data_IF_479377942526
#
_entry.id   IF_479377942526
#
_cell.length_a   1.000
_cell.length_b   1.000
_cell.length_c   1.000
_cell.angle_alpha   90.00
_cell.angle_beta   90.00
_cell.angle_gamma   90.00
#
_symmetry.space_group_name_H-M   'P 1'
#
loop_
_entity.id
_entity.type
_entity.pdbx_description
1 polymer ?
#
# COMPACT_ATOMS: atom_id res chain seq x y z
N UNK A 1 14.73 -30.65 10.16
CA UNK A 1 14.72 -29.11 10.37
C UNK A 1 13.83 -28.41 9.08
N UNK A 2 12.77 -28.38 9.18
CA UNK A 2 11.90 -28.00 8.77
C UNK A 2 11.53 -26.75 8.18
N UNK A 3 11.49 -26.30 7.07
CA UNK A 3 11.96 -25.12 5.89
C UNK A 3 10.39 -24.11 6.69
N UNK A 4 10.59 -23.50 7.32
CA UNK A 4 9.06 -22.35 7.61
C UNK A 4 9.03 -21.99 6.20
N UNK A 5 8.17 -22.85 5.47
CA UNK A 5 7.31 -22.35 4.52
C UNK A 5 6.89 -20.85 4.63
N UNK A 6 7.36 -19.40 4.24
CA UNK A 6 6.68 -18.67 4.83
C UNK A 6 5.22 -18.05 4.29
N UNK A 7 4.56 -18.74 5.66
CA UNK A 7 3.01 -18.64 5.67
C UNK A 7 2.24 -16.89 5.64
N UNK A 8 2.03 -16.82 4.91
CA UNK A 8 1.27 -15.31 4.67
C UNK A 8 0.68 -14.85 5.72
N UNK A 9 0.83 -13.92 6.77
CA UNK A 9 0.08 -13.17 7.79
C UNK A 9 -1.25 -12.09 7.28
N UNK A 10 -2.43 -12.76 7.55
CA UNK A 10 -3.57 -11.43 7.13
C UNK A 10 -3.37 -10.23 7.74
N UNK A 11 -3.26 -9.08 7.33
CA UNK A 11 -3.02 -7.86 7.87
C UNK A 11 -4.14 -7.38 8.74
N UNK A 12 -5.79 -7.53 8.67
CA UNK A 12 -6.29 -8.05 9.33
C UNK A 12 -6.30 -8.55 10.60
N UNK A 13 -5.31 -9.72 10.93
CA UNK A 13 -5.27 -10.59 11.81
C UNK A 13 -4.96 -9.57 13.50
N UNK A 14 -6.20 -10.13 14.20
CA UNK A 14 -6.07 -9.45 15.22
C UNK A 14 -6.80 -8.17 15.92
N UNK A 15 -7.58 -7.45 14.37
CA UNK A 15 -8.19 -6.44 13.96
C UNK A 15 -9.98 -6.54 14.35
N UNK A 16 -10.62 -5.55 14.42
CA UNK A 16 -12.18 -5.36 14.41
C UNK A 16 -12.96 -5.99 13.11
N UNK A 17 -12.06 -6.33 12.73
CA UNK A 17 -12.47 -6.96 11.31
C UNK A 17 -12.22 -8.44 11.21
N UNK A 18 -11.22 -8.84 11.64
CA UNK A 18 -11.06 -9.97 11.96
C UNK A 18 -11.49 -11.29 12.86
N UNK A 19 -12.29 -12.12 13.28
CA UNK A 19 -12.35 -13.57 11.97
C UNK A 19 -13.39 -12.81 10.90
N UNK A 20 -13.23 -12.63 9.59
CA UNK A 20 -14.16 -12.09 8.24
C UNK A 20 -14.53 -12.98 7.67
N UNK A 21 -15.30 -12.67 6.90
CA UNK A 21 -16.25 -13.62 5.76
C UNK A 21 -15.64 -14.75 5.29
N UNK A 22 -14.16 -14.37 5.34
CA UNK A 22 -13.59 -15.86 4.53
C UNK A 22 -12.78 -16.70 5.38
N UNK A 23 -13.30 -16.84 6.68
CA UNK A 23 -12.91 -17.56 7.54
C UNK A 23 -14.87 -18.23 7.52
N UNK A 24 -16.09 -17.86 7.07
CA UNK A 24 -17.01 -18.45 6.92
C UNK A 24 -16.58 -19.16 5.59
N UNK A 25 -16.28 -18.30 4.35
CA UNK A 25 -15.61 -19.28 3.76
C UNK A 25 -14.56 -20.19 3.47
N UNK A 26 -14.09 -20.77 4.29
CA UNK A 26 -13.13 -21.64 4.51
C UNK A 26 -11.96 -21.03 3.61
N UNK A 27 -11.50 -20.03 3.46
CA UNK A 27 -10.69 -19.65 2.74
C UNK A 27 -9.78 -18.53 3.64
N UNK A 28 -9.50 -18.16 5.11
CA UNK A 28 -8.88 -17.52 5.33
C UNK A 28 -7.44 -17.25 5.53
N UNK A 29 -6.80 -16.58 5.21
CA UNK A 29 -5.90 -16.34 4.43
C UNK A 29 -4.72 -16.91 6.39
N UNK A 30 -5.40 -16.63 7.45
CA UNK A 30 -4.04 -16.76 8.34
C UNK A 30 -4.41 -18.20 9.03
N UNK A 31 -5.57 -18.57 9.43
CA UNK A 31 -5.47 -19.43 10.18
C UNK A 31 -6.05 -21.10 9.27
N UNK A 32 -4.73 -21.74 9.29
CA UNK A 32 -5.18 -23.10 8.78
C UNK A 32 -6.40 -23.68 8.79
N UNK A 33 -7.03 -23.59 10.13
CA UNK A 33 -8.27 -24.35 10.69
C UNK A 33 -9.68 -24.11 10.03
N UNK A 34 -9.54 -23.03 9.88
CA UNK A 34 -10.45 -21.94 8.74
C UNK A 34 -10.11 -22.00 7.35
N UNK A 35 -8.99 -22.64 6.80
CA UNK A 35 -9.15 -22.88 5.45
C UNK A 35 -9.75 -24.29 5.58
N UNK A 36 -9.99 -25.03 6.18
CA UNK A 36 -10.28 -26.34 5.80
C UNK A 36 -9.50 -27.72 6.46
N UNK A 37 -8.48 -27.19 7.12
CA UNK A 37 -7.26 -27.91 7.06
C UNK A 37 -7.73 -28.81 8.82
N UNK A 38 -7.08 -30.00 9.04
CA UNK A 38 -7.29 -30.99 10.72
C UNK A 38 -6.49 -29.87 11.11
N UNK A 39 -5.19 -29.29 11.36
CA UNK A 39 -4.11 -29.09 12.04
C UNK A 39 -4.05 -27.25 12.05
N UNK A 40 -3.74 -27.12 13.40
CA UNK A 40 -3.37 -25.47 13.50
C UNK A 40 -1.85 -25.53 13.16
N UNK A 41 -1.92 -24.82 12.15
CA UNK A 41 -0.63 -24.52 11.34
C UNK A 41 -0.19 -23.44 10.90
N UNK A 42 -0.79 -22.25 12.06
CA UNK A 42 -0.29 -20.73 11.58
C UNK A 42 0.46 -19.92 12.14
N UNK A 43 1.15 -18.89 11.60
CA UNK A 43 2.43 -18.28 11.87
C UNK A 43 1.98 -16.95 12.78
N UNK A 44 0.91 -16.38 12.96
CA UNK A 44 -0.10 -16.01 13.98
C UNK A 44 0.19 -15.77 15.32
N UNK A 45 0.71 -14.84 15.79
CA UNK A 45 1.26 -14.99 17.31
C UNK A 45 0.39 -14.18 18.07
N UNK A 46 -0.63 -13.48 17.52
CA UNK A 46 -1.76 -13.08 18.46
C UNK A 46 -2.91 -13.80 19.02
N UNK A 47 -4.21 -12.94 19.13
CA UNK A 47 -5.36 -13.46 19.53
C UNK A 47 -5.65 -14.88 18.77
N UNK A 48 -6.32 -15.67 19.25
CA UNK A 48 -6.35 -16.98 18.12
C UNK A 48 -8.10 -16.58 17.67
N UNK A 49 -7.84 -16.92 15.89
CA UNK A 49 -8.60 -16.48 15.37
C UNK A 49 -9.52 -17.26 14.82
N UNK A 50 -9.61 -18.46 15.44
CA UNK A 50 -9.96 -19.84 15.61
C UNK A 50 -11.29 -19.68 16.12
N UNK A 51 -10.57 -19.28 17.92
CA UNK A 51 -11.10 -18.89 19.14
C UNK A 51 -12.17 -17.96 19.33
N UNK A 52 -11.55 -16.51 18.42
CA UNK A 52 -12.43 -15.56 18.16
C UNK A 52 -14.26 -16.05 17.47
N UNK A 53 -13.76 -16.89 16.29
CA UNK A 53 -14.73 -17.24 15.04
C UNK A 53 -15.59 -17.69 16.16
N UNK A 54 -15.20 -19.10 16.90
CA UNK A 54 -16.05 -20.05 17.70
C UNK A 54 -17.21 -18.71 18.75
N UNK A 55 -15.96 -17.54 19.57
CA UNK A 55 -16.71 -16.94 20.19
C UNK A 55 -17.65 -16.04 19.99
N UNK A 56 -17.54 -15.50 18.18
CA UNK A 56 -18.26 -14.73 17.83
C UNK A 56 -19.99 -15.93 16.92
N UNK A 57 -19.75 -16.92 17.81
CA UNK A 57 -20.94 -17.73 16.92
C UNK A 57 -20.48 -18.24 15.76
N UNK A 58 -19.62 -18.46 15.04
CA UNK A 58 -19.22 -19.21 14.06
C UNK A 58 -19.66 -18.10 12.88
N UNK A 59 -19.35 -17.03 13.17
CA UNK A 59 -20.05 -15.81 12.16
C UNK A 59 -18.89 -14.89 12.43
N UNK A 60 -18.62 -14.43 10.85
CA UNK A 60 -17.66 -12.88 10.31
C UNK A 60 -18.21 -11.99 11.51
N UNK A 61 -17.13 -11.42 11.87
CA UNK A 61 -17.29 -9.74 12.23
C UNK A 61 -18.02 -8.81 11.36
N UNK A 62 -18.37 -7.68 11.30
CA UNK A 62 -18.92 -6.63 10.53
C UNK A 62 -18.20 -6.47 9.64
N UNK A 63 -18.52 -6.22 8.09
CA UNK A 63 -17.36 -5.53 7.10
C UNK A 63 -17.21 -4.06 7.75
N UNK A 64 -16.22 -3.31 6.77
CA UNK A 64 -15.65 -2.27 6.95
C UNK A 64 -17.18 -1.06 6.11
N UNK A 65 -17.88 -0.33 7.21
CA UNK A 65 -18.74 0.46 6.97
C UNK A 65 -18.11 1.32 5.86
N UNK A 66 -19.21 1.73 4.98
CA UNK A 66 -19.23 2.76 4.12
C UNK A 66 -19.56 4.36 4.99
N UNK A 67 -19.15 5.22 4.70
CA UNK A 67 -19.28 6.52 5.95
C UNK A 67 -18.76 7.70 4.83
N UNK A 68 -19.34 8.77 4.86
CA UNK A 68 -19.30 10.23 4.00
C UNK A 68 -18.18 10.64 4.31
N UNK A 69 -17.05 11.54 3.90
CA UNK A 69 -16.60 12.22 3.74
C UNK A 69 -16.85 13.88 3.11
N UNK A 70 -16.80 14.54 4.36
CA UNK A 70 -16.99 16.02 3.82
C UNK A 70 -15.92 16.52 3.09
N UNK A 71 -15.92 16.85 1.67
CA UNK A 71 -14.89 17.43 0.77
C UNK A 71 -14.67 18.78 0.97
N UNK A 72 -13.43 19.07 1.17
CA UNK A 72 -13.45 20.60 1.87
C UNK A 72 -12.55 21.14 0.34
N UNK A 73 -11.84 20.69 0.00
CA UNK A 73 -10.98 20.75 -1.34
C UNK A 73 -10.51 20.07 -2.34
N UNK A 74 -11.00 20.64 -3.74
CA UNK A 74 -10.04 19.80 -4.91
C UNK A 74 -8.75 20.99 -5.56
N UNK A 75 -7.90 20.81 -5.46
CA UNK A 75 -6.56 21.13 -6.38
C UNK A 75 -6.60 20.17 -7.22
N UNK A 76 -7.03 20.84 -8.43
CA UNK A 76 -6.17 20.35 -9.94
C UNK A 76 -5.01 21.17 -10.39
N UNK A 77 -3.92 20.84 -9.77
CA UNK A 77 -2.68 20.87 -10.14
C UNK A 77 -2.23 20.63 -11.75
N UNK A 78 -2.90 19.88 -12.26
CA UNK A 78 -3.41 19.84 -13.83
C UNK A 78 -4.41 18.76 -14.23
N UNK A 79 -4.48 19.26 -15.48
CA UNK A 79 -5.79 17.69 -16.05
C UNK A 79 -5.37 16.49 -15.93
N UNK A 80 -4.22 16.20 -15.03
CA UNK A 80 -4.11 14.74 -14.72
C UNK A 80 -3.75 14.37 -13.32
N UNK A 81 -3.66 15.52 -12.56
CA UNK A 81 -3.41 15.23 -11.33
C UNK A 81 -4.94 16.12 -10.37
N UNK A 82 -5.34 15.42 -9.44
CA UNK A 82 -6.43 16.21 -8.54
C UNK A 82 -6.17 15.65 -6.82
N UNK A 83 -5.81 16.85 -6.15
CA UNK A 83 -5.46 16.27 -4.72
C UNK A 83 -6.67 16.98 -3.93
N UNK A 84 -7.30 15.80 -3.09
CA UNK A 84 -8.85 16.34 -2.43
C UNK A 84 -8.19 15.89 -0.90
N UNK A 85 -8.55 17.59 -0.19
CA UNK A 85 -8.82 17.68 1.18
C UNK A 85 -10.63 17.30 1.31
N UNK A 86 -10.18 16.27 2.57
CA UNK A 86 -11.51 16.06 2.94
C UNK A 86 -11.38 16.01 4.80
N UNK A 87 -12.63 15.68 5.16
CA UNK A 87 -12.71 15.46 6.42
C UNK A 87 -12.79 14.19 7.12
N UNK A 88 -11.95 13.70 7.94
CA UNK A 88 -12.35 12.30 8.37
C UNK A 88 -13.15 12.20 9.50
N UNK A 89 -14.19 11.04 10.09
CA UNK A 89 -14.78 11.14 11.36
C UNK A 89 -13.23 11.00 12.20
N UNK A 90 -13.10 11.44 13.58
CA UNK A 90 -12.55 11.53 14.52
C UNK A 90 -11.78 10.19 15.39
N UNK A 91 -13.23 9.51 15.54
CA UNK A 91 -12.74 8.10 15.53
C UNK A 91 -12.05 7.10 14.57
N UNK A 92 -11.95 7.22 13.49
CA UNK A 92 -11.03 6.55 12.29
C UNK A 92 -9.58 7.57 11.65
N UNK A 93 -9.47 8.55 12.42
CA UNK A 93 -8.23 9.36 11.89
C UNK A 93 -6.77 8.30 12.19
N UNK A 94 -6.78 7.26 13.51
CA UNK A 94 -5.42 7.04 13.70
C UNK A 94 -5.39 5.58 12.52
N UNK A 95 -6.88 5.50 12.62
CA UNK A 95 -6.67 4.31 11.75
C UNK A 95 -6.45 4.22 10.37
N UNK A 96 -6.75 5.54 9.48
CA UNK A 96 -6.69 6.43 8.34
C UNK A 96 -4.94 6.73 8.60
N UNK A 97 -4.76 6.80 9.49
CA UNK A 97 -3.08 7.22 9.41
C UNK A 97 -2.53 5.96 9.58
N UNK A 98 -2.49 4.89 9.48
CA UNK A 98 -1.41 4.32 9.92
C UNK A 98 -0.78 3.79 8.49
N UNK A 99 0.94 3.38 7.96
CA UNK A 99 1.43 3.42 7.13
C UNK A 99 1.14 2.11 6.35
N UNK A 100 0.63 2.31 5.24
CA UNK A 100 -0.14 1.58 4.39
C UNK A 100 -1.47 1.50 4.17
N UNK A 101 -2.17 2.65 4.91
CA UNK A 101 -3.59 2.96 4.78
C UNK A 101 -4.17 3.30 3.48
N UNK A 102 -5.38 3.08 3.30
CA UNK A 102 -6.09 3.58 1.83
C UNK A 102 -7.53 3.64 1.73
N UNK A 103 -8.05 4.10 1.34
CA UNK A 103 -9.91 4.31 1.48
C UNK A 103 -10.01 3.89 -0.04
N UNK A 104 -11.54 3.19 0.00
CA UNK A 104 -12.15 3.17 -1.43
C UNK A 104 -12.93 4.70 -1.71
N UNK A 105 -12.95 5.37 -2.40
CA UNK A 105 -13.47 6.50 -2.80
C UNK A 105 -14.55 6.58 -3.76
N UNK A 106 -15.64 6.70 -4.08
CA UNK A 106 -15.95 6.91 -4.97
C UNK A 106 -17.34 8.41 -4.89
N UNK A 107 -17.42 9.40 -6.01
CA UNK A 107 -18.78 9.99 -6.21
C UNK A 107 -20.15 9.60 -5.25
N UNK A 108 -21.03 10.21 -4.66
CA UNK A 108 -22.28 9.89 -4.29
C UNK A 108 -23.04 9.69 -5.83
N UNK A 109 -24.28 8.94 -5.22
CA UNK A 109 -24.70 8.46 -6.25
C UNK A 109 -24.35 7.45 -7.68
N UNK A 110 -23.36 6.78 -7.66
CA UNK A 110 -22.37 6.06 -8.33
C UNK A 110 -22.58 4.67 -7.58
N UNK A 111 -22.13 3.44 -8.45
CA UNK A 111 -22.35 2.59 -8.53
C UNK A 111 -21.11 1.65 -7.44
N UNK A 112 -20.78 0.93 -6.59
CA UNK A 112 -19.81 0.20 -5.93
C UNK A 112 -18.71 0.11 -6.97
N UNK A 113 -18.91 -0.18 -7.92
CA UNK A 113 -17.53 -0.25 -9.37
C UNK A 113 -17.13 0.91 -9.39
N UNK A 114 -17.27 1.87 -9.40
CA UNK A 114 -16.68 3.37 -8.69
C UNK A 114 -15.64 3.37 -7.92
N UNK A 115 -15.49 2.51 -6.80
CA UNK A 115 -14.84 2.75 -6.07
C UNK A 115 -13.32 2.57 -6.27
N UNK A 116 -12.84 3.43 -5.96
CA UNK A 116 -11.10 3.86 -6.39
C UNK A 116 -10.38 3.83 -5.43
N UNK A 117 -9.28 2.52 -5.26
CA UNK A 117 -8.53 2.68 -4.16
C UNK A 117 -7.82 3.89 -3.96
N UNK A 118 -7.59 4.75 -2.82
CA UNK A 118 -6.40 5.84 -2.88
C UNK A 118 -5.97 5.67 -1.62
N UNK A 119 -4.17 5.91 -1.65
CA UNK A 119 -3.81 5.53 -0.52
C UNK A 119 -3.54 7.31 0.17
N UNK A 120 -3.10 7.78 1.45
CA UNK A 120 -2.96 8.45 2.27
C UNK A 120 -2.07 9.55 1.70
N UNK A 121 -2.06 10.82 1.36
CA UNK A 121 -0.92 11.77 1.28
C UNK A 121 -0.39 11.97 2.13
N UNK A 122 -1.81 12.86 3.35
CA UNK A 122 -1.34 13.01 4.66
C UNK A 122 -2.47 13.44 5.60
N UNK A 123 -2.10 13.73 6.60
CA UNK A 123 -2.87 14.01 7.85
C UNK A 123 -2.74 14.70 9.29
N UNK A 124 -3.89 15.74 9.20
CA UNK A 124 -3.37 16.53 10.28
C UNK A 124 -5.05 17.22 10.82
N UNK A 125 -4.53 16.64 12.10
CA UNK A 125 -6.26 16.29 13.19
C UNK A 125 -7.02 15.24 11.85
N UNK A 126 -8.37 15.86 11.95
CA UNK A 126 -9.44 15.30 11.23
C UNK A 126 -9.34 15.55 9.82
N UNK A 127 -7.85 16.39 9.27
CA UNK A 127 -8.21 16.76 7.63
C UNK A 127 -7.37 16.02 7.34
N UNK A 128 -7.52 15.21 6.29
CA UNK A 128 -6.35 14.13 5.30
C UNK A 128 -6.72 14.66 4.22
N UNK A 129 -4.98 14.60 3.63
CA UNK A 129 -5.27 14.31 1.78
C UNK A 129 -4.96 13.18 0.86
N UNK A 130 -5.77 13.50 -0.46
CA UNK A 130 -5.44 12.58 -1.01
C UNK A 130 -5.31 12.43 -2.18
N UNK A 131 -4.26 12.04 -3.15
CA UNK A 131 -3.80 12.64 -4.53
C UNK A 131 -4.35 11.49 -5.69
N UNK A 132 -4.92 12.19 -6.90
CA UNK A 132 -5.08 10.73 -7.78
C UNK A 132 -4.82 11.10 -9.04
N UNK A 133 -4.44 10.29 -9.82
CA UNK A 133 -4.09 10.72 -11.11
C UNK A 133 -5.75 10.63 -11.64
N UNK A 134 -5.61 11.15 -12.59
CA UNK A 134 -7.17 11.42 -13.73
C UNK A 134 -7.25 10.49 -15.33
N UNK A 135 -7.01 9.22 -15.02
CA UNK A 135 -7.21 8.46 -16.55
C UNK A 135 -8.00 7.64 -16.98
N UNK A 136 -9.31 7.83 -15.92
CA UNK A 136 -10.23 7.14 -16.34
C UNK A 136 -11.78 7.52 -15.58
N UNK A 137 -12.56 6.76 -16.73
CA UNK A 137 -14.26 6.95 -15.59
C UNK A 137 -13.93 7.41 -14.17
N UNK A 138 -13.40 6.13 -13.30
CA UNK A 138 -13.65 6.80 -12.08
C UNK A 138 -12.75 7.81 -11.54
N UNK A 139 -11.99 8.05 -11.48
CA UNK A 139 -10.69 9.21 -11.43
C UNK A 139 -11.19 10.48 -11.97
N UNK A 140 -11.88 10.87 -13.23
CA UNK A 140 -12.37 11.88 -13.61
C UNK A 140 -13.74 12.17 -13.12
N UNK A 141 -14.44 11.18 -12.69
CA UNK A 141 -15.58 11.22 -11.57
C UNK A 141 -15.35 11.77 -10.35
N UNK A 142 -14.13 11.11 -9.92
CA UNK A 142 -13.85 11.85 -8.56
C UNK A 142 -13.37 13.16 -9.00
N UNK A 143 -12.81 13.31 -10.05
CA UNK A 143 -12.38 15.15 -10.01
C UNK A 143 -12.98 16.13 -10.09
N UNK A 144 -14.37 15.40 -10.59
CA UNK A 144 -15.59 16.15 -10.55
C UNK A 144 -16.91 16.67 -9.38
N UNK A 145 -15.97 15.66 -8.41
CA UNK A 145 -16.96 15.80 -7.25
C UNK A 145 -17.26 16.94 -6.20
N UNK A 146 -17.89 17.23 -5.59
CA UNK A 146 -18.12 18.51 -4.51
C UNK A 146 -19.24 18.20 -3.40
N UNK A 147 -18.90 18.66 -2.28
CA UNK A 147 -19.64 18.48 -1.21
C UNK A 147 -19.35 17.43 -0.25
N UNK A 148 -19.79 16.07 -0.85
CA UNK A 148 -19.28 15.18 -0.10
C UNK A 148 -18.60 13.83 -1.09
N UNK A 149 -18.07 12.97 -0.64
CA UNK A 149 -17.30 11.81 -1.29
C UNK A 149 -18.01 10.68 -0.18
N UNK A 150 -18.03 9.12 -0.57
CA UNK A 150 -18.51 8.08 -0.32
C UNK A 150 -16.83 7.34 0.14
N UNK A 151 -16.87 6.55 1.46
CA UNK A 151 -15.42 6.11 1.63
C UNK A 151 -15.75 4.88 1.88
N UNK A 152 -15.10 3.95 2.03
CA UNK A 152 -15.21 2.72 2.61
C UNK A 152 -14.03 2.01 2.99
N UNK A 153 -13.47 2.21 4.28
CA UNK A 153 -12.58 1.48 4.75
C UNK A 153 -11.85 1.76 6.28
N UNK A 154 -10.82 1.81 6.89
CA UNK A 154 -9.54 1.63 6.05
C UNK A 154 -9.35 0.11 5.91
N UNK A 155 -8.40 0.65 4.71
CA UNK A 155 -7.55 -0.80 4.64
C UNK A 155 -6.56 -0.70 4.82
N UNK A 156 -5.51 -1.64 4.92
CA UNK A 156 -3.61 -1.87 5.40
C UNK A 156 -3.25 -2.75 4.72
N UNK A 157 -3.44 -2.39 3.54
CA UNK A 157 -2.14 -3.43 2.81
C UNK A 157 -2.02 -2.86 1.33
N UNK A 158 -1.86 -1.33 1.36
CA UNK A 158 -1.19 -0.37 0.37
C UNK A 158 -0.17 -0.43 0.06
N UNK A 159 0.55 -1.94 0.91
CA UNK A 159 2.04 -1.45 0.79
C UNK A 159 2.43 -2.92 1.35
N UNK A 160 3.66 -3.71 -0.19
CA UNK A 160 4.02 -4.69 0.33
C UNK A 160 5.20 -4.50 1.32
N UNK A 161 5.44 -5.49 2.37
CA UNK A 161 6.00 -5.49 3.44
C UNK A 161 5.70 -4.37 4.48
N UNK A 162 4.81 -3.93 4.34
CA UNK A 162 4.22 -2.68 5.42
C UNK A 162 5.01 -3.18 6.88
N UNK A 163 5.02 -4.19 7.46
CA UNK A 163 5.53 -4.40 8.64
C UNK A 163 6.93 -3.95 8.78
N UNK A 164 8.07 -4.09 7.64
CA UNK A 164 9.26 -3.34 7.69
C UNK A 164 9.62 -2.04 8.01
N UNK A 165 8.20 -0.97 7.38
CA UNK A 165 8.03 0.30 7.77
C UNK A 165 7.38 0.39 8.64
N UNK A 166 7.03 -0.41 9.40
CA UNK A 166 6.08 0.19 10.92
C UNK A 166 6.93 -0.09 11.84
N UNK A 167 8.27 -1.03 11.81
CA UNK A 167 8.88 -1.61 12.64
C UNK A 167 10.27 -0.89 12.68
N UNK A 168 10.61 -0.37 11.51
CA UNK A 168 11.82 0.43 11.53
C UNK A 168 12.03 1.96 12.78
N UNK A 169 13.31 1.81 12.99
CA UNK A 169 13.68 2.71 14.29
C UNK A 169 15.08 3.09 14.37
N UNK A 170 15.60 4.70 14.29
CA UNK A 170 17.19 4.60 14.07
C UNK A 170 17.49 4.54 13.22
N UNK A 171 16.89 4.78 11.81
CA UNK A 171 17.30 4.01 10.33
C UNK A 171 17.82 4.98 9.21
N UNK A 172 18.61 4.81 8.20
CA UNK A 172 18.15 5.70 7.27
C UNK A 172 17.20 4.41 6.07
N UNK A 173 15.89 5.30 5.58
CA UNK A 173 15.22 5.07 4.61
C UNK A 173 15.12 5.79 3.41
N UNK A 174 15.49 5.41 1.96
CA UNK A 174 15.50 5.99 0.59
C UNK A 174 13.59 5.46 0.80
N UNK A 175 13.21 6.71 0.27
CA UNK A 175 11.82 6.57 -0.87
C UNK A 175 12.28 6.82 -1.97
N UNK A 176 11.62 6.38 -3.06
CA UNK A 176 11.87 6.43 -4.32
C UNK A 176 10.66 6.62 -4.92
N UNK A 177 10.23 7.62 -5.48
CA UNK A 177 9.10 8.40 -6.02
C UNK A 177 8.80 8.27 -7.19
N UNK A 178 7.75 7.68 -7.60
CA UNK A 178 7.44 8.01 -9.28
C UNK A 178 5.64 8.55 -9.27
N UNK A 179 5.91 9.79 -10.13
CA UNK A 179 4.56 9.99 -10.30
C UNK A 179 3.49 9.88 -9.76
N UNK A 180 2.03 9.02 -9.55
CA UNK A 180 1.22 9.42 -8.60
C UNK A 180 1.82 8.90 -7.10
N UNK A 181 2.63 8.14 -7.17
CA UNK A 181 3.65 7.74 -6.20
C UNK A 181 3.87 8.68 -5.21
N UNK A 182 4.29 9.48 -5.68
CA UNK A 182 5.30 10.91 -4.76
C UNK A 182 3.82 11.66 -3.60
N UNK A 183 2.27 11.47 -4.10
CA UNK A 183 1.28 11.57 -2.98
C UNK A 183 1.60 10.68 -1.53
N UNK A 184 1.45 9.44 -1.89
CA UNK A 184 1.74 8.52 -0.12
C UNK A 184 3.18 8.27 -0.07
N UNK A 185 4.38 9.22 -1.22
CA UNK A 185 5.28 9.08 -0.15
C UNK A 185 5.09 10.15 0.79
N UNK A 186 4.46 10.92 0.64
CA UNK A 186 4.64 12.17 1.53
C UNK A 186 4.20 11.27 3.16
N UNK A 187 2.94 10.91 3.04
CA UNK A 187 2.81 9.61 4.35
C UNK A 187 3.65 9.00 5.09
N UNK A 188 4.29 8.05 4.12
CA UNK A 188 5.45 7.65 4.65
C UNK A 188 6.76 8.30 4.87
N UNK A 189 6.54 9.03 4.38
CA UNK A 189 8.13 9.59 5.55
C UNK A 189 8.01 10.46 6.23
N UNK A 190 6.77 11.15 6.63
CA UNK A 190 6.64 11.93 7.58
C UNK A 190 6.45 10.57 8.75
N UNK A 191 5.77 9.65 8.76
CA UNK A 191 5.41 8.68 9.31
C UNK A 191 7.07 7.85 9.93
N UNK A 192 7.67 7.77 9.14
CA UNK A 192 9.24 7.16 9.34
C UNK A 192 9.81 8.42 10.13
N UNK A 193 9.77 9.05 9.66
CA UNK A 193 10.68 10.66 10.45
C UNK A 193 10.13 10.87 11.73
N UNK A 194 8.73 10.84 12.06
CA UNK A 194 8.11 11.13 13.40
C UNK A 194 8.24 9.21 14.21
N UNK A 195 8.98 8.20 13.28
CA UNK A 195 9.60 6.86 14.34
C UNK A 195 10.74 7.22 14.56
N UNK A 196 12.55 8.40 14.29
CA UNK A 196 12.95 8.67 14.72
C UNK A 196 14.04 8.05 13.71
N UNK A 197 13.62 8.13 12.03
CA UNK A 197 14.41 7.58 11.05
C UNK A 197 14.68 8.92 9.93
N UNK A 198 15.80 9.03 9.49
CA UNK A 198 16.18 9.82 8.28
C UNK A 198 15.85 9.22 7.17
N UNK A 199 15.17 10.21 6.80
CA UNK A 199 14.64 9.96 5.51
C UNK A 199 15.01 11.19 4.25
N UNK A 200 15.45 10.03 2.77
CA UNK A 200 15.67 10.94 1.91
C UNK A 200 14.61 10.17 0.35
N UNK A 201 14.27 11.10 -0.06
CA UNK A 201 13.23 11.18 -1.32
C UNK A 201 14.17 11.27 -2.56
N UNK A 202 14.27 10.15 -3.62
CA UNK A 202 14.39 10.31 -4.64
C UNK A 202 13.37 10.03 -5.43
N UNK A 203 13.43 11.45 -6.44
CA UNK A 203 12.14 11.48 -7.82
C UNK A 203 12.74 11.16 -9.34
N UNK A 204 12.21 9.97 -9.66
CA UNK A 204 12.85 9.34 -11.24
C UNK A 204 11.61 9.92 -11.90
N UNK A 205 12.28 10.21 -12.99
CA UNK A 205 11.43 11.12 -14.37
C UNK A 205 9.83 10.12 -14.71
N UNK A 206 8.82 10.58 -15.15
CA UNK A 206 7.24 10.31 -14.74
C UNK A 206 6.69 10.96 -16.04
N UNK A 207 6.48 10.63 -17.37
CA UNK A 207 5.75 11.07 -18.73
C UNK A 207 4.48 10.80 -18.23
N UNK A 208 3.92 10.36 -16.97
CA UNK A 208 2.05 10.88 -16.25
C UNK A 208 2.02 12.19 -15.78
N UNK A 209 3.04 12.12 -14.73
CA UNK A 209 3.06 13.60 -13.92
C UNK A 209 4.69 13.99 -13.74
N UNK A 210 4.80 14.52 -14.90
CA UNK A 210 6.50 15.26 -15.25
C UNK A 210 6.74 15.85 -14.06
N UNK A 211 6.35 16.27 -12.73
CA UNK A 211 6.90 17.32 -12.00
C UNK A 211 6.51 16.67 -11.05
N UNK A 212 7.62 17.45 -9.62
CA UNK A 212 7.31 16.93 -8.73
C UNK A 212 6.31 17.90 -7.57
N UNK A 213 5.65 17.65 -7.01
CA UNK A 213 3.63 18.22 -6.85
C UNK A 213 4.05 17.92 -4.81
N UNK A 214 5.23 17.64 -4.45
CA UNK A 214 4.82 17.26 -3.16
C UNK A 214 6.32 17.62 -2.54
N UNK A 215 7.00 18.39 -3.12
CA UNK A 215 8.20 19.02 -2.86
C UNK A 215 7.85 19.47 -1.55
N UNK A 216 7.29 20.70 -1.32
CA UNK A 216 6.49 20.91 -0.63
C UNK A 216 6.36 20.68 1.14
N UNK A 217 5.44 19.54 0.55
CA UNK A 217 5.32 18.92 1.80
C UNK A 217 6.15 18.19 2.56
N UNK A 218 7.10 17.53 1.54
CA UNK A 218 8.34 16.41 2.18
C UNK A 218 9.16 17.12 2.69
N UNK A 219 10.22 18.73 2.40
CA UNK A 219 10.34 19.21 3.06
C UNK A 219 9.78 19.31 4.27
N UNK A 220 8.25 20.15 4.31
CA UNK A 220 7.99 20.32 5.56
C UNK A 220 8.04 18.94 6.54
N UNK A 221 7.74 17.85 6.57
CA UNK A 221 8.34 16.89 7.26
C UNK A 221 9.63 16.61 7.81
N UNK A 222 10.26 17.39 6.77
CA UNK A 222 11.90 17.25 7.01
C UNK A 222 12.65 16.14 6.43
N UNK A 223 12.36 15.95 5.46
CA UNK A 223 12.73 14.69 4.62
C UNK A 223 13.89 15.63 3.91
N UNK A 224 14.91 14.60 3.09
CA UNK A 224 16.44 15.10 2.31
C UNK A 224 15.26 14.71 0.85
N UNK A 225 15.76 15.61 -0.19
CA UNK A 225 14.85 15.54 -1.20
C UNK A 225 16.14 15.22 -2.71
N UNK A 226 16.13 14.28 -3.50
CA UNK A 226 17.20 14.26 -4.08
C UNK A 226 16.36 14.23 -5.72
N UNK A 227 16.51 14.37 -7.13
CA UNK A 227 16.35 14.40 -8.05
C UNK A 227 17.45 13.44 -9.31
N UNK A 228 16.56 12.60 -9.53
CA UNK A 228 17.70 11.66 -10.43
C UNK A 228 16.99 11.61 -11.70
N UNK A 229 17.93 12.42 -12.39
CA UNK A 229 17.87 13.27 -13.54
C UNK A 229 18.39 11.68 -14.56
N UNK A 230 18.32 12.05 -15.89
CA UNK A 230 18.76 10.87 -16.87
C UNK A 230 18.04 10.01 -17.38
N UNK A 231 18.45 9.37 -18.34
CA UNK A 231 18.61 8.27 -19.26
C UNK A 231 18.91 7.02 -17.98
N UNK A 232 17.82 5.84 -18.82
CA UNK A 232 17.35 5.19 -17.78
C UNK A 232 18.61 4.64 -17.42
N UNK A 233 19.40 4.37 -18.42
CA UNK A 233 20.57 3.36 -17.32
C UNK A 233 21.59 4.31 -16.48
N UNK A 234 21.47 5.83 -16.67
CA UNK A 234 22.08 6.45 -15.69
C UNK A 234 20.93 6.98 -14.27
N UNK A 235 20.36 7.00 -14.63
CA UNK A 235 19.03 6.95 -13.40
C UNK A 235 19.54 5.87 -12.42
N UNK A 236 19.49 4.59 -13.29
CA UNK A 236 19.65 3.10 -12.68
C UNK A 236 21.02 3.16 -12.11
N UNK A 237 22.10 3.48 -12.48
CA UNK A 237 23.48 3.67 -11.70
C UNK A 237 23.56 4.42 -10.40
N UNK A 238 22.87 5.93 -10.47
CA UNK A 238 23.23 6.91 -9.66
C UNK A 238 21.89 5.80 -8.33
N UNK A 239 21.12 5.34 -8.71
CA UNK A 239 20.07 4.77 -7.79
C UNK A 239 21.03 3.24 -7.04
N UNK A 240 21.53 2.52 -7.97
CA UNK A 240 22.21 1.60 -7.29
C UNK A 240 23.49 2.16 -6.25
N UNK A 241 23.89 3.27 -6.70
CA UNK A 241 25.05 3.64 -6.21
C UNK A 241 24.88 4.33 -4.96
N UNK A 242 23.29 4.76 -4.57
CA UNK A 242 23.01 5.16 -3.70
C UNK A 242 22.36 4.31 -2.40
N UNK A 243 21.88 3.02 -3.26
CA UNK A 243 21.19 2.08 -2.09
C UNK A 243 21.66 1.32 -1.00
N UNK A 244 23.02 1.06 -1.22
CA UNK A 244 24.26 0.84 -0.08
C UNK A 244 24.36 1.55 0.85
N UNK A 245 24.00 2.62 0.72
CA UNK A 245 23.66 3.88 1.98
C UNK A 245 22.67 3.87 2.62
N UNK A 246 21.47 2.91 2.32
CA UNK A 246 20.12 3.18 3.34
C UNK A 246 19.70 1.46 3.96
N UNK A 247 19.41 1.05 5.43
CA UNK A 247 18.86 0.18 5.78
C UNK A 247 17.20 -0.24 4.95
N UNK A 248 16.60 0.38 4.02
CA UNK A 248 15.45 0.02 3.75
C UNK A 248 15.34 1.28 2.74
N UNK A 249 14.83 0.62 1.93
CA UNK A 249 14.23 1.39 0.88
C UNK A 249 13.13 1.10 0.11
N UNK A 250 11.96 2.25 -0.02
CA UNK A 250 10.36 2.37 -0.14
C UNK A 250 10.30 2.51 -1.49
N UNK A 251 9.99 1.84 -2.30
CA UNK A 251 9.48 2.09 -4.00
C UNK A 251 7.93 2.73 -3.71
N UNK A 252 7.84 3.89 -4.07
CA UNK A 252 6.21 4.39 -4.32
C UNK A 252 5.83 4.67 -5.87
N UNK A 253 5.78 3.72 -6.79
CA UNK A 253 5.36 4.04 -8.13
C UNK A 253 5.03 3.05 -8.43
N UNK A 254 5.48 2.57 -10.13
CA UNK A 254 4.75 1.44 -10.72
C UNK A 254 5.63 -0.11 -10.72
N UNK A 255 4.86 -1.02 -11.12
CA UNK A 255 5.67 -2.49 -11.00
C UNK A 255 6.87 -2.65 -11.60
N UNK A 256 7.32 -2.09 -12.56
CA UNK A 256 8.16 -1.41 -13.55
C UNK A 256 9.85 -0.85 -12.51
N UNK A 257 8.92 0.20 -11.79
CA UNK A 257 10.43 0.48 -11.09
C UNK A 257 10.31 -0.32 -9.75
N UNK A 258 9.73 -1.01 -9.00
CA UNK A 258 9.66 -2.05 -8.10
C UNK A 258 10.58 -3.01 -8.42
N UNK A 259 10.35 -3.72 -9.85
CA UNK A 259 11.03 -5.27 -10.05
C UNK A 259 12.08 -4.67 -10.24
N UNK A 260 12.96 -2.84 -11.05
CA UNK A 260 13.66 -2.50 -11.22
C UNK A 260 15.08 -2.31 -10.04
N UNK A 261 14.42 -1.40 -9.23
CA UNK A 261 14.86 -1.39 -7.75
C UNK A 261 14.86 -2.61 -7.13
N UNK A 262 14.64 -3.81 -7.32
CA UNK A 262 14.49 -5.66 -6.78
C UNK A 262 15.97 -5.94 -7.48
N UNK A 263 15.98 -5.32 -9.03
CA UNK A 263 17.36 -6.19 -9.37
C UNK A 263 18.35 -5.34 -8.68
N UNK A 264 18.32 -3.89 -8.40
CA UNK A 264 19.62 -3.28 -7.93
C UNK A 264 20.13 -3.65 -6.70
N UNK A 265 18.71 -3.55 -6.12
CA UNK A 265 19.16 -4.40 -4.18
C UNK A 265 19.69 -6.01 -4.14
N UNK A 266 19.36 -6.73 -5.00
CA UNK A 266 19.74 -7.92 -5.08
C UNK A 266 21.55 -7.61 -5.32
N UNK A 267 21.52 -7.01 -6.43
CA UNK A 267 22.81 -6.69 -6.64
C UNK A 267 23.71 -5.44 -6.20
N UNK A 268 23.46 -4.72 -6.03
CA UNK A 268 23.85 -3.58 -4.99
C UNK A 268 24.21 -3.59 -3.19
N UNK A 269 23.27 -4.48 -2.87
CA UNK A 269 23.26 -4.40 -1.60
C UNK A 269 22.08 -5.42 -0.72
N UNK A 270 22.27 -6.75 -0.80
CA UNK A 270 21.21 -7.36 -0.57
C UNK A 270 20.58 -7.92 1.02
N UNK A 271 21.51 -6.78 1.65
CA UNK A 271 20.88 -6.48 2.97
C UNK A 271 19.78 -5.62 3.37
N UNK A 272 19.90 -4.63 2.53
CA UNK A 272 19.03 -3.94 2.11
C UNK A 272 17.18 -4.02 2.50
N UNK A 273 16.87 -3.78 3.21
CA UNK A 273 15.34 -3.99 3.61
C UNK A 273 14.52 -3.42 2.10
N UNK A 274 13.62 -4.29 1.45
CA UNK A 274 12.43 -3.45 0.36
C UNK A 274 11.28 -3.42 0.94
N UNK A 275 10.43 -2.62 0.28
CA UNK A 275 8.99 -2.22 0.30
C UNK A 275 8.78 -1.67 -0.81
N UNK A 276 7.30 -2.01 -0.76
CA UNK A 276 6.52 -1.09 -2.22
C UNK A 276 5.33 -1.08 -2.76
N UNK A 277 4.71 -0.04 -3.33
CA UNK A 277 3.48 -0.04 -3.06
C UNK A 277 2.78 -0.97 -3.56
N UNK A 278 1.80 -1.66 -3.05
CA UNK A 278 0.79 -2.74 -3.83
C UNK A 278 -0.14 -1.94 -4.40
N UNK A 279 0.42 -2.08 -5.87
CA UNK A 279 -0.39 -1.78 -7.26
C UNK A 279 -1.42 -3.29 -7.87
N UNK A 280 -1.48 -4.21 -6.92
CA UNK A 280 -2.89 -4.97 -7.14
C UNK A 280 -3.95 -4.10 -7.22
N UNK A 281 -4.63 -5.13 -8.18
CA UNK A 281 -5.95 -4.78 -8.55
C UNK A 281 -7.06 -4.78 -7.57
N UNK A 282 -7.06 -3.68 -6.74
CA UNK A 282 -8.14 -3.66 -5.46
C UNK A 282 -9.96 -3.37 -5.77
N UNK A 283 -10.59 -4.52 -5.80
CA UNK A 283 -11.61 -4.46 -5.68
C UNK A 283 -13.16 -4.29 -5.17
N UNK A 284 -12.64 -5.19 -4.11
CA UNK A 284 -13.80 -5.31 -3.03
C UNK A 284 -13.30 -5.05 -1.73
N UNK A 285 -11.45 -5.22 -1.58
CA UNK A 285 -10.53 -5.09 -0.33
C UNK A 285 -10.85 -5.89 1.08
N UNK A 286 -12.04 -7.18 1.03
CA UNK A 286 -12.37 -7.80 1.86
C UNK A 286 -12.19 -9.20 1.21
N UNK A 287 -10.93 -9.55 -0.21
CA UNK A 287 -10.49 -10.95 -0.03
C UNK A 287 -11.91 -11.98 -1.16
N UNK A 288 -12.56 -11.95 -1.28
CA UNK A 288 -14.30 -12.46 -1.72
C UNK A 288 -14.12 -12.08 -3.09
N UNK A 289 -13.50 -11.34 -4.14
CA UNK A 289 -13.69 -10.97 -5.85
C UNK A 289 -12.75 -11.84 -6.22
N UNK A 290 -11.44 -12.08 -5.90
CA UNK A 290 -10.61 -12.49 -6.20
C UNK A 290 -9.39 -11.62 -7.42
N UNK A 291 -10.29 -10.35 -7.63
CA UNK A 291 -9.62 -9.45 -8.46
C UNK A 291 -7.69 -8.72 -8.23
N UNK A 292 -7.86 -9.05 -6.97
CA UNK A 292 -6.17 -8.64 -6.27
C UNK A 292 -5.64 -9.90 -5.73
N UNK A 293 -5.95 -11.57 -6.98
CA UNK A 293 -4.79 -12.53 -7.05
C UNK A 293 -3.57 -12.40 -7.29
N UNK A 294 -2.25 -12.54 -6.65
CA UNK A 294 -1.50 -12.84 -6.98
C UNK A 294 -0.58 -13.89 -6.34
N UNK A 295 0.83 -14.85 -7.25
CA UNK A 295 1.26 -15.59 -6.70
C UNK A 295 2.56 -15.09 -6.20
N UNK A 296 2.88 -16.40 -5.42
CA UNK A 296 4.24 -16.07 -4.62
C UNK A 296 5.00 -17.10 -5.56
N UNK A 297 6.80 -16.51 -4.83
CA UNK A 297 7.96 -17.70 -5.86
C UNK A 297 7.61 -18.91 -5.34
N UNK A 298 6.79 -19.49 -4.01
CA UNK A 298 6.60 -20.60 -3.96
C UNK A 298 5.47 -21.41 -4.55
N UNK A 299 4.76 -20.53 -5.88
CA UNK A 299 3.64 -21.10 -6.68
C UNK A 299 2.53 -21.17 -5.54
N UNK A 300 2.23 -20.31 -4.63
CA UNK A 300 1.23 -20.16 -3.54
C UNK A 300 0.51 -18.83 -3.94
N UNK A 301 -0.78 -19.26 -4.21
CA UNK A 301 -1.59 -18.02 -4.64
C UNK A 301 -2.50 -17.69 -3.57
N UNK A 302 -2.40 -16.20 -3.58
CA UNK A 302 -2.88 -15.45 -2.54
C UNK A 302 -3.59 -14.29 -2.69
N UNK A 303 -4.50 -13.59 -1.79
CA UNK A 303 -4.83 -12.16 -2.02
C UNK A 303 -3.98 -11.06 -1.48
N UNK A 304 -4.08 -9.89 -2.53
CA UNK A 304 -2.75 -8.87 -2.19
C UNK A 304 -3.82 -7.95 -1.15
N UNK A 305 -5.30 -8.00 -0.85
CA UNK A 305 -6.12 -7.35 -0.02
C UNK A 305 -6.03 -7.88 1.54
N UNK A 306 -5.29 -8.53 1.49
CA UNK A 306 -5.63 -9.60 2.54
C UNK A 306 -4.22 -10.21 3.23
N UNK A 307 -3.45 -10.81 2.02
CA UNK A 307 -2.17 -11.23 2.20
C UNK A 307 -1.20 -10.13 3.08
N UNK A 308 -0.22 -10.31 3.74
CA UNK A 308 0.56 -9.52 4.17
C UNK A 308 2.24 -10.20 3.69
N UNK A 309 2.62 -9.74 2.33
CA UNK A 309 3.97 -10.10 1.96
C UNK A 309 4.47 -9.47 1.60
N UNK A 310 6.20 -10.01 1.57
CA UNK A 310 7.06 -9.03 1.28
C UNK A 310 7.56 -8.78 -0.41
N UNK A 311 7.46 -7.95 -1.04
CA UNK A 311 8.00 -7.54 -2.22
C UNK A 311 8.47 -8.95 -3.08
N UNK A 312 9.59 -9.53 -2.05
CA UNK A 312 10.87 -10.43 -2.71
C UNK A 312 10.02 -11.87 -2.84
N UNK A 313 8.62 -11.67 -2.33
CA UNK A 313 8.00 -12.94 -2.11
C UNK A 313 6.92 -13.16 -3.67
N UNK A 314 6.51 -12.10 -4.11
CA UNK A 314 5.57 -11.70 -4.57
C UNK A 314 6.05 -12.11 -6.79
N UNK A 315 5.80 -13.12 -6.99
CA UNK A 315 6.38 -13.33 -8.39
C UNK A 315 6.66 -12.37 -8.99
N UNK A 316 5.39 -11.50 -9.83
CA UNK A 316 5.38 -10.54 -10.50
C UNK A 316 6.50 -9.74 -10.29
N UNK A 317 6.78 -9.34 -9.18
CA UNK A 317 8.06 -7.98 -8.89
C UNK A 317 9.44 -9.14 -9.25
N UNK A 318 9.44 -10.46 -9.44
CA UNK A 318 10.92 -10.73 -9.11
C UNK A 318 10.94 -11.63 -10.72
N UNK A 319 10.13 -11.36 -11.70
CA UNK A 319 10.21 -12.32 -12.97
C UNK A 319 11.42 -11.11 -14.04
N UNK A 320 12.47 -11.55 -14.09
CA UNK A 320 13.29 -11.04 -14.63
C UNK A 320 12.04 -11.08 -16.46
N UNK A 321 12.40 -9.60 -17.13
CA UNK A 321 11.35 -9.89 -18.44
C UNK A 321 11.34 -10.43 -19.44
N UNK A 322 10.13 -11.52 -19.40
CA UNK A 322 10.10 -12.38 -20.56
C UNK A 322 9.37 -11.87 -21.48
N UNK A 323 9.66 -10.38 -22.00
CA UNK A 323 9.47 -9.87 -23.06
C UNK A 323 10.36 -8.82 -24.06
N UNK A 324 10.96 -10.15 -24.48
CA UNK A 324 11.49 -10.17 -25.62
C UNK A 324 10.62 -10.98 -26.37
N UNK A 325 10.36 -10.76 -27.68
CA UNK A 325 9.59 -10.61 -28.53
C UNK A 325 8.36 -11.44 -28.38
N UNK A 326 7.44 -10.55 -28.48
CA UNK A 326 6.12 -10.59 -29.22
C UNK A 326 5.48 -9.48 -30.25
#
# INVERSE_FOLDING_TARGET
MSSSQGTCVCIDAGSQFCPCVLADLGECVACSLLKGEDLCDCSWSGVCIYSEWLWAGRRPLPPRPEFELPLIQIDSGSNTLAVFTVEIPGGLAGDVSAIGAFLFLRPPGTRQCFNTPVSLMDIHGCRARFSVQIVGPKTKALARSSGVLLARGPYWNGIWGVQRLRNLRDSRALIVAKGIGQGPAVHVAGSLIGGGNSVTVAFTPSDSIPFVFVEKDLRGVGASLVRLDGGGGEMERSLADMIGDFDLVHSSGPDTQHRMITRLIRQASPRTKFTASNNSVMCCGDGVCGGCGVSTKTNHWTRACKASVNPEQVSLLNEEELWHDA
#
